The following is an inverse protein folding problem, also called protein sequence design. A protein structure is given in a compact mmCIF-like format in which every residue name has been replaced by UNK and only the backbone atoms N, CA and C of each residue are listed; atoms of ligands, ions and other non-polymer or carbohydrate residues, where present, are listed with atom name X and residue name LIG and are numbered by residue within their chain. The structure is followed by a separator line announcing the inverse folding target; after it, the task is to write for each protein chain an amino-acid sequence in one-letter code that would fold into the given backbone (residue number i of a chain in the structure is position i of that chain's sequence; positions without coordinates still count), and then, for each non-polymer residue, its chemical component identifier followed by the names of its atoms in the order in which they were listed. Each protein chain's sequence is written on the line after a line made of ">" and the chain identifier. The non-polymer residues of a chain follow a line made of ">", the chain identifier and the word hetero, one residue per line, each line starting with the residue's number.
data_IF_671046678217
#
_entry.id   IF_671046678217
#
_cell.length_a   1.000
_cell.length_b   1.000
_cell.length_c   1.000
_cell.angle_alpha   90.00
_cell.angle_beta   90.00
_cell.angle_gamma   90.00
#
_symmetry.space_group_name_H-M   'P 1'
#
loop_
_entity.id
_entity.type
_entity.pdbx_description
1 polymer ?
#
# COMPACT_ATOMS: atom_id res chain seq x y z
N UNK A 1 -4.96 15.82 -1.17
CA UNK A 1 -5.57 15.07 -0.62
C UNK A 1 -5.61 14.10 -0.55
N UNK A 2 -6.10 13.16 -1.72
CA UNK A 2 -6.58 11.63 -1.46
C UNK A 2 -5.11 11.13 -1.57
N UNK A 3 -4.20 11.13 -2.01
CA UNK A 3 -2.86 10.26 -1.63
C UNK A 3 -1.94 10.07 -0.34
N UNK A 4 -2.33 11.61 0.39
CA UNK A 4 -2.02 11.32 2.03
C UNK A 4 -2.85 10.48 2.45
N UNK A 5 -4.14 10.74 2.61
CA UNK A 5 -4.96 9.82 3.13
C UNK A 5 -4.83 8.15 2.97
N UNK A 6 -4.52 7.77 1.59
CA UNK A 6 -3.85 6.43 1.23
C UNK A 6 -2.87 6.51 1.79
N UNK A 7 -2.18 6.79 1.44
CA UNK A 7 -1.04 6.84 2.45
C UNK A 7 -0.68 6.19 3.74
N UNK A 8 -1.49 7.56 4.83
CA UNK A 8 -1.76 7.37 6.06
C UNK A 8 -3.14 5.87 6.21
N UNK A 9 -3.89 5.25 5.70
CA UNK A 9 -4.55 4.57 5.73
C UNK A 9 -3.02 2.95 5.52
N UNK A 10 -2.47 3.09 5.09
CA UNK A 10 -1.80 2.01 4.47
C UNK A 10 -0.87 1.83 6.02
N UNK A 11 0.20 2.80 6.44
CA UNK A 11 0.49 3.42 7.17
C UNK A 11 0.09 2.56 8.28
N UNK A 12 -1.31 3.01 8.82
CA UNK A 12 -1.97 2.07 9.88
C UNK A 12 -2.42 1.15 9.69
N UNK A 13 -2.62 0.28 8.80
CA UNK A 13 -2.56 -1.02 8.44
C UNK A 13 -1.50 -1.56 8.91
N UNK A 14 0.25 -1.37 8.20
CA UNK A 14 1.09 -1.80 7.98
C UNK A 14 1.32 -1.96 9.59
N UNK A 15 1.15 -0.93 10.24
CA UNK A 15 1.91 -0.12 11.63
C UNK A 15 1.14 -1.40 12.56
N UNK A 16 -0.36 -1.75 12.82
CA UNK A 16 -1.03 -2.40 13.46
C UNK A 16 -0.21 -3.95 12.97
N UNK A 17 -0.58 -4.66 11.61
CA UNK A 17 -0.24 -5.86 11.18
C UNK A 17 1.67 -5.76 11.89
N UNK A 18 2.41 -5.24 12.06
CA UNK A 18 3.60 -5.61 12.21
C UNK A 18 3.68 -5.20 13.92
N UNK A 19 2.90 -4.49 14.82
CA UNK A 19 3.24 -4.68 16.01
C UNK A 19 2.30 -6.04 16.37
N UNK A 20 1.36 -6.77 15.53
CA UNK A 20 1.03 -8.17 15.95
C UNK A 20 1.69 -9.09 15.67
N UNK A 21 2.75 -8.86 14.48
CA UNK A 21 4.12 -9.98 14.53
C UNK A 21 4.59 -9.70 15.49
N UNK A 22 4.71 -8.59 15.50
CA UNK A 22 6.00 -8.58 16.79
C UNK A 22 5.43 -9.28 18.05
N UNK A 23 4.11 -9.24 18.55
CA UNK A 23 3.43 -9.49 19.59
C UNK A 23 3.60 -11.12 19.63
N UNK A 24 3.54 -11.73 18.36
CA UNK A 24 3.63 -13.28 17.94
C UNK A 24 5.25 -13.45 18.06
N UNK A 25 6.31 -13.09 17.37
CA UNK A 25 7.50 -13.19 17.83
C UNK A 25 7.83 -13.52 19.60
N UNK A 26 7.36 -12.19 20.29
CA UNK A 26 7.71 -12.20 21.57
C UNK A 26 6.53 -13.46 22.43
N UNK A 27 5.68 -14.13 21.99
CA UNK A 27 5.15 -14.87 22.60
C UNK A 27 6.11 -16.07 22.32
N UNK A 28 6.58 -16.18 21.06
CA UNK A 28 7.34 -17.20 20.26
C UNK A 28 8.87 -17.53 21.30
N UNK A 29 9.25 -16.39 21.97
CA UNK A 29 10.18 -16.73 23.61
C UNK A 29 9.59 -17.72 24.88
N UNK A 30 8.49 -17.35 24.36
CA UNK A 30 7.64 -18.55 25.54
C UNK A 30 7.13 -17.79 26.90
N UNK A 31 7.06 -15.89 26.82
CA UNK A 31 6.52 -15.52 27.49
C UNK A 31 4.96 -15.40 26.83
N UNK A 32 3.76 -14.97 27.65
CA UNK A 32 2.12 -15.29 28.18
C UNK A 32 1.77 -14.43 28.53
N UNK A 33 2.36 -12.98 28.76
CA UNK A 33 1.97 -11.75 29.19
C UNK A 33 1.22 -11.47 28.05
N UNK A 34 -0.41 -10.65 28.65
CA UNK A 34 -0.28 -10.17 29.83
C UNK A 34 -1.32 -11.64 30.67
N UNK A 35 -1.60 -12.62 30.23
CA UNK A 35 -1.73 -14.02 31.01
C UNK A 35 -0.77 -14.71 31.78
N UNK A 36 -1.67 -15.75 32.99
CA UNK A 36 -1.35 -16.04 33.88
C UNK A 36 -0.12 -17.61 33.17
N UNK A 37 -0.69 -17.81 32.16
CA UNK A 37 -0.29 -19.44 31.69
C UNK A 37 -0.77 -19.19 30.20
N UNK A 38 -0.19 -20.22 29.51
CA UNK A 38 -0.41 -20.37 28.10
C UNK A 38 -1.98 -20.99 27.65
N UNK A 39 -2.54 -21.56 28.59
CA UNK A 39 -3.66 -21.93 28.65
C UNK A 39 -4.30 -20.48 28.57
N UNK A 40 -4.33 -19.96 29.64
CA UNK A 40 -5.31 -18.44 29.97
C UNK A 40 -4.71 -17.41 28.58
N UNK A 41 -3.92 -17.35 28.34
CA UNK A 41 -3.76 -16.70 26.90
C UNK A 41 -4.07 -17.11 25.86
N UNK A 42 -4.20 -18.45 25.53
CA UNK A 42 -4.90 -19.01 24.48
C UNK A 42 -6.83 -18.76 24.89
N UNK A 43 -6.94 -19.10 25.63
CA UNK A 43 -8.55 -18.49 26.12
C UNK A 43 -8.63 -17.02 25.79
N UNK A 44 -8.04 -16.61 26.44
CA UNK A 44 -8.25 -15.01 26.27
C UNK A 44 -7.91 -14.43 24.80
N UNK A 45 -7.45 -14.74 24.09
CA UNK A 45 -7.28 -14.37 22.60
C UNK A 45 -8.08 -14.87 21.62
N UNK A 46 -8.21 -16.44 22.14
CA UNK A 46 -8.62 -16.87 20.75
C UNK A 46 -10.19 -17.60 21.24
N UNK A 47 -10.51 -17.47 22.39
CA UNK A 47 -11.58 -18.07 22.94
C UNK A 47 -11.47 -19.62 23.07
N UNK A 48 -10.40 -20.43 22.86
CA UNK A 48 -10.69 -21.95 22.41
C UNK A 48 -8.96 -22.07 23.14
N UNK A 49 -9.04 -23.10 23.51
CA UNK A 49 -7.77 -24.06 24.00
C UNK A 49 -6.69 -24.32 22.19
N UNK A 50 -5.95 -23.27 22.35
CA UNK A 50 -4.77 -23.91 20.93
C UNK A 50 -3.53 -23.59 20.93
N UNK A 51 -2.53 -24.32 20.81
CA UNK A 51 -1.35 -24.16 21.34
C UNK A 51 -0.78 -22.94 20.80
N UNK A 52 0.00 -22.29 21.27
CA UNK A 52 1.21 -21.09 21.02
C UNK A 52 2.49 -22.05 21.11
N UNK A 53 2.66 -22.44 20.14
CA UNK A 53 3.93 -23.02 19.82
C UNK A 53 4.98 -22.36 18.90
N UNK A 54 6.36 -22.51 18.81
CA UNK A 54 6.80 -21.75 18.18
C UNK A 54 6.79 -21.86 16.40
N UNK A 55 6.52 -23.31 16.62
CA UNK A 55 5.81 -23.60 14.87
C UNK A 55 4.83 -23.52 14.39
N UNK A 56 3.74 -22.84 15.32
CA UNK A 56 2.56 -21.87 14.74
C UNK A 56 2.83 -20.10 15.25
N UNK A 57 3.69 -19.60 15.70
CA UNK A 57 3.61 -18.36 16.03
C UNK A 57 4.69 -18.08 15.08
N UNK A 58 5.68 -18.35 14.15
CA UNK A 58 6.71 -18.05 13.54
C UNK A 58 5.80 -18.24 12.51
N UNK A 59 5.18 -18.80 11.75
CA UNK A 59 4.71 -18.89 9.97
C UNK A 59 3.71 -17.40 10.27
N UNK A 60 3.16 -17.76 11.08
CA UNK A 60 2.02 -16.30 11.69
C UNK A 60 2.56 -14.92 11.82
N UNK A 61 3.78 -14.50 12.24
CA UNK A 61 4.48 -13.33 12.04
C UNK A 61 4.97 -13.09 10.92
N UNK A 62 5.69 -14.25 9.73
CA UNK A 62 6.07 -13.96 8.85
C UNK A 62 4.93 -13.61 7.58
N UNK A 63 3.45 -14.25 7.93
CA UNK A 63 2.91 -13.87 7.27
C UNK A 63 2.54 -12.48 7.67
N UNK A 64 2.05 -12.10 8.82
CA UNK A 64 1.87 -10.44 9.22
C UNK A 64 2.84 -9.60 8.85
N UNK A 65 4.11 -9.94 8.57
CA UNK A 65 5.11 -9.16 8.13
C UNK A 65 4.95 -9.32 6.85
N UNK A 66 4.64 -10.19 6.02
CA UNK A 66 4.52 -9.98 4.64
C UNK A 66 3.39 -9.25 4.30
N UNK A 67 2.07 -9.51 4.93
CA UNK A 67 0.55 -8.55 4.83
C UNK A 67 1.33 -6.57 4.78
N UNK A 68 2.07 -6.57 6.31
CA UNK A 68 2.30 -5.41 6.43
C UNK A 68 3.46 -4.72 4.80
N UNK A 69 3.94 -5.41 4.41
CA UNK A 69 5.21 -5.20 3.48
C UNK A 69 4.46 -5.03 1.95
N UNK A 70 3.50 -5.98 1.67
CA UNK A 70 2.18 -6.10 0.33
C UNK A 70 1.54 -5.13 0.69
N UNK A 71 0.49 -4.16 1.24
CA UNK A 71 0.15 -3.14 1.94
C UNK A 71 0.94 -1.68 1.62
N UNK A 72 2.06 -1.89 2.23
CA UNK A 72 2.81 -0.65 2.13
C UNK A 72 3.62 -0.65 0.41
N UNK A 73 3.47 -1.68 -0.22
CA UNK A 73 4.48 -1.68 -1.65
C UNK A 73 3.57 -1.38 -2.37
N UNK A 74 1.90 -1.35 -2.04
CA UNK A 74 0.88 -1.35 -3.08
C UNK A 74 0.43 0.12 -3.07
N UNK A 75 0.73 1.03 -1.32
CA UNK A 75 0.46 2.19 -1.47
C UNK A 75 1.68 3.08 -2.27
N UNK A 76 2.82 2.59 -2.28
CA UNK A 76 4.18 3.10 -3.01
C UNK A 76 4.21 3.02 -4.36
N UNK A 77 3.82 1.66 -5.10
CA UNK A 77 4.54 1.42 -6.01
C UNK A 77 2.76 1.66 -7.16
N UNK A 78 2.10 1.88 -6.71
CA UNK A 78 1.09 1.77 -7.70
C UNK A 78 0.12 0.79 -8.23
N UNK A 79 -0.94 0.70 -9.46
CA UNK A 79 -1.22 -0.58 -10.16
C UNK A 79 -0.65 -0.50 -11.30
N UNK A 80 -0.17 0.40 -12.15
CA UNK A 80 0.92 0.19 -13.23
C UNK A 80 2.20 -0.92 -13.28
N UNK A 81 2.85 -1.25 -11.59
CA UNK A 81 3.77 -1.60 -11.63
C UNK A 81 3.80 -3.23 -11.92
N UNK A 82 4.22 -4.09 -12.67
CA UNK A 82 4.61 -5.19 -13.17
C UNK A 82 3.95 -6.26 -11.72
N UNK A 83 4.44 -6.20 -10.65
CA UNK A 83 3.52 -6.58 -9.55
C UNK A 83 1.93 -6.33 -9.15
N UNK A 84 2.06 -5.02 -9.95
CA UNK A 84 0.39 -4.48 -9.20
C UNK A 84 -0.37 -5.10 -8.72
N UNK A 85 -0.73 -6.48 -9.64
CA UNK A 85 -1.92 -7.38 -9.51
C UNK A 85 -1.59 -8.51 -8.48
N UNK A 86 0.16 -8.55 -7.58
CA UNK A 86 0.31 -9.62 -6.53
C UNK A 86 0.02 -8.44 -5.44
N UNK A 87 0.15 -7.47 -5.47
CA UNK A 87 0.07 -6.40 -4.33
C UNK A 87 -1.73 -6.29 -4.14
N UNK A 88 -2.15 -5.96 -5.19
CA UNK A 88 -3.97 -5.48 -4.68
C UNK A 88 -4.24 -7.03 -4.17
N UNK A 89 -4.03 -8.18 -4.79
CA UNK A 89 -4.61 -9.35 -4.35
C UNK A 89 -4.16 -9.55 -2.73
N UNK A 90 -2.92 -9.30 -2.22
CA UNK A 90 -2.29 -9.08 -0.98
C UNK A 90 -3.35 -8.37 -0.56
N UNK A 91 -3.23 -6.87 -0.47
CA UNK A 91 -3.89 -6.59 -0.30
C UNK A 91 -5.57 -6.78 0.22
N UNK A 92 -6.43 -7.09 -0.72
CA UNK A 92 -7.89 -7.10 -0.71
C UNK A 92 -7.40 -8.81 0.21
N UNK A 93 -7.07 -9.67 0.15
CA UNK A 93 -6.58 -10.57 1.15
C UNK A 93 -6.80 -10.30 2.86
N UNK A 94 -6.10 -9.23 2.79
CA UNK A 94 -5.73 -8.97 4.01
C UNK A 94 -7.09 -7.85 4.46
N UNK A 95 -7.96 -7.45 3.65
CA UNK A 95 -9.14 -6.76 3.81
C UNK A 95 -9.72 -7.97 4.56
N UNK A 96 -10.14 -8.95 3.49
CA UNK A 96 -10.85 -10.09 3.74
C UNK A 96 -10.84 -10.95 5.18
N UNK A 97 -9.29 -11.19 4.96
CA UNK A 97 -9.06 -11.63 6.82
C UNK A 97 -9.37 -10.61 7.77
N UNK A 98 -9.16 -9.71 7.78
CA UNK A 98 -9.38 -8.76 8.76
C UNK A 98 -11.34 -8.60 8.85
N UNK A 99 -12.25 -8.74 7.92
CA UNK A 99 -13.05 -8.94 7.61
C UNK A 99 -13.95 -9.56 8.18
N UNK A 100 -13.48 -11.12 7.67
CA UNK A 100 -13.78 -12.99 8.65
C UNK A 100 -13.93 -12.42 10.06
N UNK A 101 -12.64 -11.97 10.48
CA UNK A 101 -12.28 -11.57 12.22
C UNK A 101 -13.38 -10.27 13.13
N UNK A 102 -13.55 -9.31 12.39
CA UNK A 102 -14.95 -8.38 12.76
C UNK A 102 -16.24 -9.16 12.72
N UNK A 103 -16.76 -9.54 11.34
CA UNK A 103 -17.67 -10.16 11.46
C UNK A 103 -18.38 -11.53 11.99
N UNK A 104 -17.02 -12.17 12.88
CA UNK A 104 -16.63 -13.64 13.63
C UNK A 104 -17.10 -13.13 15.07
N UNK A 105 -16.53 -11.06 15.31
CA UNK A 105 -16.74 -10.93 16.79
C UNK A 105 -18.38 -10.48 16.87
N UNK A 106 -18.98 -9.71 15.63
CA UNK A 106 -20.15 -9.70 15.72
C UNK A 106 -20.98 -10.64 15.85
N UNK A 107 -21.06 -11.60 15.41
CA UNK A 107 -21.97 -12.65 15.28
C UNK A 107 -21.57 -13.39 16.98
N UNK A 108 -20.46 -13.27 17.46
CA UNK A 108 -20.48 -13.85 19.05
C UNK A 108 -21.24 -12.69 19.79
N UNK A 109 -20.95 -11.76 20.04
CA UNK A 109 -21.99 -10.18 20.27
C UNK A 109 -22.97 -10.73 20.01
N UNK A 110 -23.88 -10.95 19.17
CA UNK A 110 -25.40 -11.63 18.98
C UNK A 110 -25.59 -12.90 19.12
N UNK A 111 -24.80 -13.82 19.88
CA UNK A 111 -24.73 -14.90 20.80
C UNK A 111 -24.77 -16.38 19.81
N UNK A 112 -24.35 -16.14 18.57
CA UNK A 112 -23.65 -17.26 18.33
C UNK A 112 -22.50 -17.77 18.50
N UNK A 113 -22.41 -19.04 19.26
CA UNK A 113 -20.73 -19.84 19.74
C UNK A 113 -20.63 -20.66 18.88
N UNK A 114 -20.43 -20.46 17.65
CA UNK A 114 -20.17 -21.23 17.08
C UNK A 114 -18.20 -21.16 17.23
N UNK A 115 -17.52 -22.06 17.15
CA UNK A 115 -15.86 -22.14 17.11
C UNK A 115 -15.04 -21.52 18.57
N UNK A 116 -16.47 -21.38 19.71
CA UNK A 116 -15.89 -20.98 20.50
C UNK A 116 -15.63 -22.22 21.71
N UNK A 117 -15.02 -22.81 22.84
CA UNK A 117 -14.63 -23.48 23.74
C UNK A 117 -15.74 -22.89 24.68
N UNK A 118 -16.67 -23.98 25.48
CA UNK A 118 -17.34 -23.92 27.01
C UNK A 118 -16.41 -22.75 27.73
N UNK A 119 -15.08 -23.31 27.74
CA UNK A 119 -14.55 -22.35 28.69
C UNK A 119 -14.23 -21.06 28.16
N UNK A 120 -14.41 -20.28 27.23
CA UNK A 120 -14.34 -19.20 26.54
C UNK A 120 -15.13 -18.24 27.79
N UNK A 121 -14.27 -17.46 28.53
CA UNK A 121 -14.60 -16.53 29.59
C UNK A 121 -15.00 -15.27 29.52
N UNK A 122 -15.46 -14.61 29.98
CA UNK A 122 -15.97 -13.14 30.10
C UNK A 122 -14.51 -12.18 29.59
N UNK A 123 -13.07 -12.43 29.49
CA UNK A 123 -12.47 -11.67 29.27
C UNK A 123 -12.14 -11.99 27.88
N UNK A 124 -12.09 -13.05 26.81
CA UNK A 124 -12.07 -12.87 25.58
C UNK A 124 -13.59 -12.09 25.00
N UNK A 125 -14.29 -12.43 25.75
CA UNK A 125 -15.70 -12.05 25.03
C UNK A 125 -15.53 -10.29 25.04
N UNK A 126 -15.11 -9.75 26.14
CA UNK A 126 -15.14 -7.86 26.41
C UNK A 126 -13.78 -7.35 25.38
N UNK A 127 -12.37 -8.19 25.45
CA UNK A 127 -11.24 -7.95 24.50
C UNK A 127 -11.80 -7.77 23.24
N UNK A 128 -12.29 -9.06 22.78
CA UNK A 128 -13.07 -9.28 21.77
C UNK A 128 -14.34 -7.97 20.71
N UNK A 129 -14.97 -7.55 21.88
CA UNK A 129 -16.16 -6.44 21.70
C UNK A 129 -15.44 -5.51 21.78
N UNK A 130 -14.95 -4.79 22.69
CA UNK A 130 -14.36 -3.56 22.78
C UNK A 130 -12.89 -3.28 22.02
N UNK A 131 -12.18 -4.17 21.68
CA UNK A 131 -10.59 -3.47 21.43
C UNK A 131 -10.86 -4.55 19.15
N UNK A 132 -10.81 -5.92 19.54
CA UNK A 132 -10.23 -6.47 18.43
C UNK A 132 -11.65 -6.44 17.17
N UNK A 133 -13.07 -6.08 17.76
CA UNK A 133 -13.85 -5.98 16.86
C UNK A 133 -13.66 -4.86 15.95
N UNK A 134 -13.98 -3.93 16.71
CA UNK A 134 -13.33 -2.36 15.53
C UNK A 134 -12.32 -1.97 15.24
N UNK A 135 -11.43 -3.16 15.65
CA UNK A 135 -10.02 -2.76 15.08
C UNK A 135 -9.97 -3.81 13.99
N UNK A 136 -10.53 -4.82 13.68
CA UNK A 136 -10.77 -5.50 12.63
C UNK A 136 -11.64 -4.70 12.06
N UNK A 137 -12.94 -4.39 11.96
CA UNK A 137 -13.22 -3.50 11.00
C UNK A 137 -12.64 -2.23 10.67
N UNK A 138 -12.23 -1.49 11.55
CA UNK A 138 -11.64 -0.47 10.86
C UNK A 138 -10.20 -0.15 10.12
N UNK A 139 -9.27 -1.99 10.58
CA UNK A 139 -8.32 -2.48 9.58
C UNK A 139 -9.03 -2.78 7.34
N UNK A 140 -9.86 -3.64 8.08
CA UNK A 140 -10.69 -3.58 6.72
C UNK A 140 -11.31 -2.34 5.74
N UNK A 141 -11.40 -1.18 6.76
CA UNK A 141 -11.79 -0.28 5.93
C UNK A 141 -11.02 0.63 5.27
N UNK A 142 -9.78 0.77 6.41
CA UNK A 142 -8.63 1.55 5.53
C UNK A 142 -8.29 0.04 4.63
N UNK A 143 -7.61 -1.29 4.23
CA UNK A 143 -6.90 -2.04 3.85
C UNK A 143 -7.87 -1.21 2.20
N UNK A 144 -9.13 -1.96 2.29
CA UNK A 144 -10.34 -1.49 1.32
C UNK A 144 -9.85 0.10 0.44
N UNK A 145 -9.48 1.25 1.14
CA UNK A 145 -9.15 2.05 1.23
C UNK A 145 -7.89 2.01 0.10
N UNK A 146 -7.02 1.38 0.38
CA UNK A 146 -5.41 1.67 -0.33
C UNK A 146 -5.58 0.52 -1.14
N UNK A 147 -6.82 -0.81 -1.69
CA UNK A 147 -6.95 -1.03 -2.65
C UNK A 147 -7.66 -0.47 -3.69
N UNK A 148 -8.69 0.48 -3.11
CA UNK A 148 -9.63 1.39 -3.95
C UNK A 148 -8.68 2.90 -4.57
N UNK A 149 -7.79 3.21 -3.85
CA UNK A 149 -7.26 4.44 -4.48
C UNK A 149 -6.82 4.86 -5.54
N UNK A 150 -6.97 3.65 -6.84
CA UNK A 150 -6.35 4.29 -8.16
C UNK A 150 -7.43 3.84 -9.50
N UNK A 151 -8.76 3.26 -8.76
CA UNK A 151 -9.77 3.83 -9.89
C UNK A 151 -10.65 4.96 -10.23
N UNK A 152 -10.32 6.16 -9.04
CA UNK A 152 -10.90 7.35 -9.71
C UNK A 152 -9.83 8.15 -10.45
N UNK A 153 -8.48 8.08 -10.32
CA UNK A 153 -7.43 8.88 -10.89
C UNK A 153 -7.40 8.38 -12.52
N UNK A 154 -8.25 7.34 -13.01
CA UNK A 154 -8.22 6.76 -14.51
C UNK A 154 -9.61 7.62 -15.47
N UNK A 155 -10.46 7.95 -14.52
CA UNK A 155 -11.73 8.24 -15.51
C UNK A 155 -11.63 9.41 -15.75
N UNK A 156 -11.05 10.31 -15.38
CA UNK A 156 -10.60 12.04 -15.59
C UNK A 156 -9.45 12.17 -16.64
N UNK A 157 -8.70 10.94 -16.80
CA UNK A 157 -7.65 11.56 -17.95
C UNK A 157 -7.57 10.70 -19.24
N UNK A 158 -8.88 10.25 -19.45
CA UNK A 158 -9.02 9.89 -20.81
C UNK A 158 -9.56 10.41 -22.12
N UNK A 159 -9.47 11.90 -22.12
CA UNK A 159 -9.63 13.09 -23.35
C UNK A 159 -7.99 12.83 -23.68
N UNK A 160 -7.92 12.03 -24.52
CA UNK A 160 -6.83 11.70 -25.67
C UNK A 160 -7.14 10.99 -26.50
N UNK A 161 -7.94 11.84 -27.24
CA UNK A 161 -8.65 11.56 -28.77
C UNK A 161 -7.60 10.33 -29.65
N UNK A 162 -7.64 9.26 -29.40
CA UNK A 162 -7.92 8.12 -30.55
C UNK A 162 -7.76 8.56 -31.74
N UNK A 163 -6.52 9.16 -31.89
CA UNK A 163 -6.77 9.88 -33.92
C UNK A 163 -6.47 8.58 -34.40
N UNK A 164 -7.15 7.51 -35.14
CA UNK A 164 -6.97 7.06 -35.73
C UNK A 164 -6.44 7.17 -37.05
N UNK A 165 -5.32 7.04 -36.69
CA UNK A 165 -4.15 7.58 -38.42
C UNK A 165 -4.53 6.02 -39.13
N UNK A 166 -5.32 5.78 -39.78
CA UNK A 166 -5.51 5.20 -41.18
C UNK A 166 -4.63 5.97 -42.05
N UNK A 167 -3.48 4.77 -42.27
CA UNK A 167 -2.63 4.61 -43.16
C UNK A 167 -2.95 4.37 -44.13
N UNK A 168 -3.64 5.23 -44.87
CA UNK A 168 -3.94 4.81 -46.44
C UNK A 168 -2.66 5.15 -46.59
N UNK A 169 -1.95 4.73 -47.73
CA UNK A 169 -2.12 3.63 -48.76
C UNK A 169 -1.92 4.87 -50.58
N UNK A 170 -0.85 3.86 -50.73
CA UNK A 170 -0.54 4.35 -52.30
C UNK A 170 0.06 5.71 -52.69
N UNK A 171 1.17 5.62 -54.03
CA UNK A 171 1.89 6.80 -54.38
C UNK A 171 3.33 6.35 -55.01
N UNK A 172 3.64 6.19 -55.62
CA UNK A 172 4.39 5.80 -56.25
C UNK A 172 4.87 7.00 -57.34
N UNK A 173 6.26 7.58 -57.02
CA UNK A 173 7.21 8.28 -58.27
C UNK A 173 8.71 7.53 -57.63
N UNK A 174 9.00 7.36 -58.97
CA UNK A 174 10.45 6.96 -59.36
C UNK A 174 10.91 8.27 -60.01
N UNK A 175 12.22 8.41 -59.76
CA UNK A 175 13.09 9.50 -60.48
C UNK A 175 14.43 10.07 -59.43
N UNK A 176 15.25 9.36 -60.47
CA UNK A 176 16.75 9.52 -61.00
C UNK A 176 17.48 10.63 -60.24
N UNK A 177 18.22 10.55 -59.05
CA UNK A 177 19.83 11.00 -58.97
C UNK A 177 21.15 11.99 -59.43
N UNK A 178 22.06 12.73 -59.33
CA UNK A 178 22.04 14.17 -58.30
C UNK A 178 22.88 14.78 -59.58
N UNK A 179 23.54 15.78 -58.61
CA UNK A 179 25.00 16.50 -58.93
C UNK A 179 24.91 17.59 -58.10
N UNK A 180 26.66 17.89 -57.60
CA UNK A 180 26.97 18.13 -56.76
C UNK A 180 27.23 19.62 -56.73
N UNK A 181 28.00 20.26 -55.65
CA UNK A 181 29.09 21.16 -55.46
C UNK A 181 28.11 22.75 -55.63
N UNK A 182 28.12 23.58 -53.93
CA UNK A 182 29.45 24.34 -53.94
C UNK A 182 30.40 24.68 -52.61
N UNK A 183 31.28 24.29 -52.55
CA UNK A 183 31.89 24.97 -51.20
C UNK A 183 31.83 26.54 -51.70
N UNK A 184 32.37 26.79 -49.55
CA UNK A 184 32.60 28.17 -50.13
C UNK A 184 33.43 28.74 -48.42
N UNK A 185 34.28 28.83 -48.17
CA UNK A 185 34.97 29.50 -47.12
C UNK A 185 34.69 30.57 -46.42
N UNK A 186 34.82 30.78 -44.72
CA UNK A 186 35.99 31.64 -44.54
C UNK A 186 35.48 32.58 -43.85
N UNK A 187 35.80 32.79 -42.68
CA UNK A 187 36.59 34.22 -42.46
C UNK A 187 35.88 35.29 -41.71
N UNK A 188 35.38 35.20 -40.31
CA UNK A 188 35.84 36.15 -39.12
C UNK A 188 35.37 37.57 -39.23
N UNK A 189 34.44 38.34 -38.62
CA UNK A 189 35.30 39.48 -37.42
C UNK A 189 34.49 40.92 -37.79
N UNK A 190 33.26 41.39 -36.65
CA UNK A 190 34.12 42.44 -36.44
C UNK A 190 33.37 43.30 -35.18
N UNK A 191 34.18 43.90 -34.20
CA UNK A 191 33.73 44.34 -33.13
C UNK A 191 32.30 45.60 -32.54
N UNK A 192 31.55 45.67 -31.72
CA UNK A 192 31.49 46.84 -31.11
C UNK A 192 31.06 48.14 -31.42
N UNK A 193 30.29 49.37 -30.58
CA UNK A 193 29.97 49.06 -29.35
C UNK A 193 28.54 49.70 -29.06
N UNK A 194 28.39 50.11 -27.63
CA UNK A 194 27.94 50.87 -26.72
C UNK A 194 26.88 50.66 -26.00
N UNK A 195 26.26 50.65 -24.98
CA UNK A 195 26.58 52.03 -23.96
C UNK A 195 26.22 51.12 -22.72
N UNK A 196 27.10 52.71 -21.39
CA UNK A 196 27.31 52.78 -20.52
C UNK A 196 26.16 53.03 -19.63
N UNK A 197 26.13 52.50 -17.99
CA UNK A 197 26.06 53.21 -16.65
C UNK A 197 26.16 52.55 -15.74
N UNK A 198 26.79 52.31 -15.25
CA UNK A 198 27.73 52.96 -13.37
C UNK A 198 26.17 52.47 -12.59
N UNK A 199 27.21 52.00 -11.46
CA UNK A 199 26.46 51.71 -10.02
C UNK A 199 26.61 52.70 -9.01
N UNK A 200 26.27 53.13 -7.97
CA UNK A 200 27.10 52.97 -6.59
C UNK A 200 26.41 52.21 -5.24
N UNK A 201 26.79 51.87 -4.13
CA UNK A 201 26.54 50.48 -3.35
C UNK A 201 26.15 51.30 -1.80
N UNK A 202 25.58 49.94 -0.93
CA UNK A 202 25.83 49.95 0.13
C UNK A 202 25.17 50.81 1.64
N UNK A 203 24.57 50.36 2.50
CA UNK A 203 25.38 49.94 3.72
C UNK A 203 24.28 48.85 4.49
N UNK A 204 25.33 48.51 5.33
CA UNK A 204 25.01 47.24 6.29
C UNK A 204 24.72 48.32 8.08
N UNK A 205 23.73 47.92 8.72
CA UNK A 205 23.46 48.36 9.68
C UNK A 205 23.77 46.87 10.63
#
# INVERSE_FOLDING_TARGET
>A
METNLRTGAARAVAAVLTADGLLHLFWATGSHWPADDTKALSYAVLGADVPFTVPVLLPLAALLFTAAGLVTARARLGRGHRWGRLLQAGTVAVACGTAVRGLAGLAWAGGLRAGLDEGAGSTFYWLNLALYTPLCLALTAAALRVARGCAAGQAGSGSGVMRLRIQGGGGRHGGAMPTDDNAGDGVAGRREPSVTRRTPPRERS
#
